data_IF_929634891754
#
_entry.id   IF_929634891754
#
_cell.length_a   1.000
_cell.length_b   1.000
_cell.length_c   1.000
_cell.angle_alpha   90.00
_cell.angle_beta   90.00
_cell.angle_gamma   90.00
#
_symmetry.space_group_name_H-M   'P 1'
#
loop_
_entity.id
_entity.type
_entity.pdbx_description
1 polymer ?
#
# COMPACT_ATOMS: atom_id res chain seq x y z
N UNK A 1 -15.73 9.71 3.33
CA UNK A 1 -16.03 10.92 2.05
C UNK A 1 -14.63 11.42 1.69
N UNK A 2 -14.77 11.33 0.04
CA UNK A 2 -13.31 11.43 -0.13
C UNK A 2 -13.45 13.12 -0.73
N UNK A 3 -12.36 13.59 0.35
CA UNK A 3 -12.29 15.08 0.07
C UNK A 3 -10.69 15.08 -1.14
N UNK A 4 -10.82 15.55 -2.05
CA UNK A 4 -9.27 15.70 -2.76
C UNK A 4 -8.09 16.16 -2.12
N UNK A 5 -6.71 15.74 -2.72
CA UNK A 5 -5.63 16.26 -2.21
C UNK A 5 -5.54 18.13 -1.65
N UNK A 6 -6.10 18.51 -3.08
CA UNK A 6 -5.90 19.86 -2.96
C UNK A 6 -6.78 20.47 -2.04
N UNK A 7 -8.05 20.14 -1.45
CA UNK A 7 -9.01 20.87 -0.91
C UNK A 7 -8.17 20.27 0.98
N UNK A 8 -7.47 19.01 1.12
CA UNK A 8 -7.04 19.00 2.15
C UNK A 8 -5.80 19.74 2.61
N UNK A 9 -4.81 19.70 1.74
CA UNK A 9 -3.82 21.28 1.42
C UNK A 9 -4.54 22.21 2.02
N UNK A 10 -5.56 23.15 1.55
CA UNK A 10 -6.05 24.00 1.96
C UNK A 10 -6.83 24.22 3.48
N UNK A 11 -7.50 22.85 3.67
CA UNK A 11 -7.61 22.63 4.94
C UNK A 11 -6.77 22.45 6.24
N UNK A 12 -5.34 22.31 5.65
CA UNK A 12 -4.12 22.52 6.60
C UNK A 12 -3.78 23.92 6.59
N UNK A 13 -3.97 24.85 5.81
CA UNK A 13 -3.46 25.77 5.68
C UNK A 13 -4.62 26.96 6.52
N UNK A 14 -5.91 26.16 6.88
CA UNK A 14 -6.93 27.11 7.67
C UNK A 14 -6.65 26.77 8.95
N UNK A 15 -6.43 25.34 9.17
CA UNK A 15 -5.94 24.97 10.26
C UNK A 15 -4.82 25.53 11.14
N UNK A 16 -3.91 25.68 10.42
CA UNK A 16 -2.65 26.61 11.02
C UNK A 16 -3.22 28.41 11.11
N UNK A 17 -3.82 29.23 10.37
CA UNK A 17 -4.35 29.82 10.81
C UNK A 17 -5.28 29.87 11.92
N UNK A 18 -6.05 28.82 12.36
CA UNK A 18 -7.28 28.76 13.03
C UNK A 18 -6.59 28.40 14.48
N UNK A 19 -5.42 28.05 14.69
CA UNK A 19 -4.17 27.30 15.55
C UNK A 19 -4.36 26.47 16.07
N UNK A 20 -4.95 25.34 15.16
CA UNK A 20 -5.34 23.88 15.39
C UNK A 20 -6.77 23.78 15.59
N UNK A 21 -7.75 24.69 15.92
CA UNK A 21 -8.80 24.39 16.42
C UNK A 21 -9.79 24.14 14.96
N UNK A 22 -9.87 23.30 14.98
CA UNK A 22 -10.90 21.47 14.02
C UNK A 22 -12.17 22.49 13.66
N UNK A 23 -12.97 23.02 14.98
CA UNK A 23 -14.78 23.62 14.75
C UNK A 23 -13.96 24.97 13.86
N UNK A 24 -13.75 25.87 14.03
CA UNK A 24 -13.56 27.28 13.53
C UNK A 24 -12.80 26.71 12.22
N UNK A 25 -12.06 26.35 11.83
CA UNK A 25 -11.51 25.26 10.86
C UNK A 25 -12.54 25.33 9.73
N UNK A 26 -13.47 24.30 10.34
CA UNK A 26 -14.48 23.97 9.68
C UNK A 26 -15.37 25.18 9.13
N UNK A 27 -15.62 25.85 10.05
CA UNK A 27 -16.30 27.13 9.48
C UNK A 27 -15.45 27.71 8.46
N UNK A 28 -14.46 28.57 9.14
CA UNK A 28 -13.92 29.13 7.90
C UNK A 28 -13.48 28.61 6.32
N UNK A 29 -13.22 27.59 6.15
CA UNK A 29 -13.48 26.86 5.13
C UNK A 29 -14.50 26.81 4.36
N UNK A 30 -15.51 26.71 5.11
CA UNK A 30 -16.85 26.76 4.33
C UNK A 30 -17.40 28.20 3.88
N UNK A 31 -17.04 29.09 4.53
CA UNK A 31 -16.92 30.49 4.59
C UNK A 31 -16.30 30.65 3.17
N UNK A 32 -14.61 31.03 3.44
CA UNK A 32 -13.85 30.39 1.70
C UNK A 32 -14.15 30.00 0.79
N UNK A 33 -14.66 28.76 0.85
CA UNK A 33 -14.62 27.74 -0.31
C UNK A 33 -16.23 27.18 -0.74
N UNK A 34 -17.08 28.06 -0.84
CA UNK A 34 -18.92 28.12 -0.44
C UNK A 34 -19.08 26.93 -1.50
N UNK A 35 -18.32 26.88 -3.03
CA UNK A 35 -18.38 26.28 -3.97
C UNK A 35 -17.87 24.75 -4.15
N UNK A 36 -17.14 24.41 -2.79
CA UNK A 36 -16.73 22.98 -2.61
C UNK A 36 -17.33 22.70 -1.42
N UNK A 37 -17.13 21.06 -0.68
CA UNK A 37 -17.33 20.42 -0.10
C UNK A 37 -17.74 20.59 1.46
N UNK A 38 -18.53 20.79 2.22
CA UNK A 38 -18.35 20.93 3.68
C UNK A 38 -17.94 20.34 4.35
N UNK A 39 -16.27 20.12 5.21
CA UNK A 39 -15.97 18.79 5.98
C UNK A 39 -16.33 19.52 6.98
N UNK A 40 -16.81 18.47 7.80
CA UNK A 40 -16.82 18.37 9.15
C UNK A 40 -16.04 18.66 9.80
N UNK A 41 -16.04 18.88 11.36
CA UNK A 41 -15.04 19.16 12.62
C UNK A 41 -14.00 17.59 12.25
N UNK A 42 -14.76 16.99 12.33
CA UNK A 42 -14.00 15.65 12.40
C UNK A 42 -13.11 15.27 11.32
N UNK A 43 -13.53 15.92 10.12
CA UNK A 43 -12.59 15.57 9.28
C UNK A 43 -11.19 16.39 8.91
N UNK A 44 -10.86 17.61 10.03
CA UNK A 44 -9.88 18.33 10.20
C UNK A 44 -9.40 17.71 11.33
N UNK A 45 -10.18 16.78 12.30
CA UNK A 45 -9.18 16.52 13.58
C UNK A 45 -8.46 15.24 12.58
N UNK A 46 -8.84 14.32 11.73
CA UNK A 46 -8.61 13.23 11.59
C UNK A 46 -7.26 13.62 9.88
N UNK A 47 -7.62 14.77 9.58
CA UNK A 47 -6.31 14.98 9.45
C UNK A 47 -5.04 15.63 9.75
N UNK A 48 -5.48 16.21 11.03
CA UNK A 48 -4.40 16.80 11.85
C UNK A 48 -3.64 15.40 12.68
N UNK A 49 -4.55 14.57 13.17
CA UNK A 49 -3.95 13.47 13.33
C UNK A 49 -3.12 12.40 12.77
N UNK A 50 -3.51 12.68 11.45
CA UNK A 50 -2.64 12.15 10.44
C UNK A 50 -1.18 13.00 9.94
N UNK A 51 -1.66 14.35 9.62
CA UNK A 51 -0.17 15.27 9.48
C UNK A 51 0.50 15.58 10.40
N UNK A 52 0.68 15.47 11.93
CA UNK A 52 1.25 15.75 13.11
C UNK A 52 2.49 15.08 12.78
N UNK A 53 2.11 13.21 12.55
CA UNK A 53 3.56 12.17 12.67
C UNK A 53 3.88 12.27 11.24
N UNK A 54 3.07 12.61 10.42
CA UNK A 54 3.59 11.40 9.21
C UNK A 54 4.13 12.94 8.04
N UNK A 55 3.83 14.18 8.50
CA UNK A 55 3.69 15.31 7.60
C UNK A 55 2.61 14.89 6.20
N UNK A 56 1.95 14.34 6.39
CA UNK A 56 1.04 14.12 4.94
C UNK A 56 -0.16 14.31 5.15
N UNK A 57 -0.72 14.92 4.09
CA UNK A 57 -2.26 14.60 4.08
C UNK A 57 -2.93 13.25 3.06
N UNK A 58 -2.33 12.87 2.14
CA UNK A 58 -2.21 11.64 1.68
C UNK A 58 -3.02 10.43 2.95
N UNK A 59 -3.71 9.70 2.24
CA UNK A 59 -4.29 8.28 3.02
C UNK A 59 -3.06 7.59 2.85
N UNK A 60 -3.04 6.99 4.11
CA UNK A 60 -2.03 5.63 3.76
C UNK A 60 -2.40 4.23 3.40
N UNK A 61 -1.85 3.97 2.40
CA UNK A 61 -1.81 3.23 1.56
C UNK A 61 -2.00 1.92 2.86
N UNK A 62 -2.82 0.96 2.87
CA UNK A 62 -2.70 -0.29 3.74
C UNK A 62 -2.60 -1.33 2.67
N UNK A 63 -1.12 -1.51 2.61
CA UNK A 63 -0.64 -2.43 2.22
C UNK A 63 -1.34 -3.70 2.31
N UNK A 64 -1.79 -4.44 1.07
CA UNK A 64 -2.51 -6.03 1.68
C UNK A 64 -0.79 -6.96 1.86
N UNK A 65 -0.94 -7.50 2.73
CA UNK A 65 0.23 -8.58 3.45
C UNK A 65 -0.07 -9.86 1.99
N UNK A 66 0.95 -9.84 1.45
CA UNK A 66 1.04 -10.75 0.23
C UNK A 66 1.20 -12.41 1.06
N UNK A 67 -0.43 -12.73 1.75
CA UNK A 67 -0.26 -14.24 1.79
C UNK A 67 0.61 -15.53 1.65
N UNK A 68 0.62 -15.37 0.03
CA UNK A 68 1.38 -16.72 -0.57
C UNK A 68 2.65 -16.17 -0.79
N UNK A 69 3.54 -15.09 -0.40
CA UNK A 69 4.68 -15.15 -0.43
C UNK A 69 5.51 -15.11 0.47
N UNK A 70 4.80 -15.79 1.62
CA UNK A 70 5.81 -15.63 2.87
C UNK A 70 7.22 -15.99 2.96
N UNK A 71 8.36 -15.76 3.36
CA UNK A 71 9.57 -16.11 3.65
C UNK A 71 9.76 -17.63 3.47
N UNK A 72 9.15 -18.56 4.25
CA UNK A 72 8.93 -19.54 3.90
C UNK A 72 8.61 -20.64 2.73
N UNK A 73 7.72 -19.96 2.31
CA UNK A 73 7.15 -20.45 0.56
C UNK A 73 8.02 -20.40 -0.29
N UNK A 74 8.66 -18.72 -0.39
CA UNK A 74 9.36 -18.63 -1.29
C UNK A 74 10.58 -19.21 -0.91
N UNK A 75 11.47 -19.28 0.01
CA UNK A 75 12.57 -20.49 0.59
C UNK A 75 12.65 -21.59 -0.07
N UNK A 76 11.38 -22.34 0.19
CA UNK A 76 11.05 -23.80 -0.56
C UNK A 76 11.17 -23.72 -1.87
N UNK A 77 10.30 -22.69 -2.91
CA UNK A 77 10.35 -23.24 -4.17
C UNK A 77 11.69 -22.45 -5.01
N UNK A 78 12.16 -21.78 -4.66
CA UNK A 78 13.53 -21.15 -4.40
C UNK A 78 14.12 -22.07 -4.33
N UNK A 79 14.74 -23.24 -3.27
CA UNK A 79 15.21 -24.22 -3.33
C UNK A 79 15.11 -25.54 -4.12
N UNK A 80 14.03 -25.72 -4.08
CA UNK A 80 13.83 -26.46 -5.49
C UNK A 80 14.34 -26.17 -6.44
N UNK A 81 14.11 -25.26 -6.87
CA UNK A 81 14.89 -24.63 -8.73
C UNK A 81 15.98 -24.40 -8.68
N UNK A 82 16.78 -23.95 -7.51
CA UNK A 82 18.19 -24.35 -7.15
C UNK A 82 18.87 -25.59 -7.60
N UNK A 83 17.86 -26.44 -7.14
CA UNK A 83 18.32 -28.27 -6.88
C UNK A 83 17.96 -28.57 -8.53
N UNK A 84 17.21 -28.04 -8.73
CA UNK A 84 16.71 -28.50 -10.40
C UNK A 84 15.83 -27.45 -11.02
N UNK A 85 16.88 -26.59 -11.99
CA UNK A 85 16.31 -26.13 -12.94
C UNK A 85 15.15 -26.13 -13.82
N UNK A 86 15.66 -27.63 -14.28
CA UNK A 86 14.22 -27.95 -15.54
C UNK A 86 13.29 -28.58 -14.96
N UNK A 87 12.97 -28.41 -13.48
CA UNK A 87 11.65 -28.64 -13.29
C UNK A 87 11.07 -27.84 -13.44
N UNK A 88 9.38 -28.27 -13.43
CA UNK A 88 8.36 -27.82 -14.19
C UNK A 88 7.47 -27.00 -12.86
N UNK A 89 6.81 -25.70 -12.96
CA UNK A 89 5.88 -25.26 -12.09
C UNK A 89 4.91 -26.05 -11.10
N UNK A 90 4.34 -26.70 -12.61
CA UNK A 90 3.21 -27.81 -11.82
C UNK A 90 3.89 -28.86 -10.52
N UNK A 91 5.22 -29.57 -10.98
CA UNK A 91 6.32 -30.14 -10.26
C UNK A 91 6.39 -29.84 -8.87
N UNK A 92 7.02 -28.53 -8.64
CA UNK A 92 7.40 -27.52 -7.73
C UNK A 92 5.64 -27.63 -6.84
N UNK A 93 4.82 -26.85 -7.39
CA UNK A 93 3.38 -26.79 -6.86
C UNK A 93 2.92 -28.01 -6.51
N UNK A 94 3.07 -29.13 -6.68
CA UNK A 94 2.87 -30.46 -6.36
C UNK A 94 3.64 -30.89 -4.76
N UNK A 95 4.94 -31.00 -4.85
CA UNK A 95 6.10 -30.79 -4.15
C UNK A 95 5.89 -30.19 -3.49
N UNK A 96 5.50 -29.05 -2.82
CA UNK A 96 5.73 -28.29 -1.89
C UNK A 96 4.57 -27.96 -1.70
N UNK A 97 3.69 -28.13 -2.38
CA UNK A 97 2.10 -28.45 -1.70
C UNK A 97 1.79 -26.68 -1.59
N UNK A 98 2.39 -26.08 -3.25
CA UNK A 98 1.69 -24.64 -2.87
C UNK A 98 1.13 -25.05 -4.31
N UNK A 99 0.15 -23.50 -4.18
CA UNK A 99 -0.82 -23.21 -5.38
C UNK A 99 0.37 -22.73 -6.74
N UNK A 100 -0.32 -23.43 -8.06
CA UNK A 100 0.84 -22.70 -8.98
C UNK A 100 0.83 -21.59 -9.28
N UNK A 101 -0.24 -20.46 -9.00
CA UNK A 101 0.08 -19.38 -9.07
C UNK A 101 1.15 -18.79 -7.94
N UNK A 102 1.02 -19.69 -6.69
CA UNK A 102 1.90 -19.13 -5.83
C UNK A 102 3.47 -19.21 -6.31
N UNK A 103 3.58 -20.09 -7.01
CA UNK A 103 5.26 -20.61 -7.63
C UNK A 103 5.39 -19.56 -8.48
N UNK A 104 4.55 -19.78 -9.18
CA UNK A 104 4.33 -18.62 -10.65
C UNK A 104 4.98 -17.34 -10.29
N UNK A 105 4.24 -16.82 -9.34
CA UNK A 105 4.50 -15.54 -8.25
C UNK A 105 5.56 -15.29 -7.61
N UNK A 106 6.00 -16.37 -7.17
CA UNK A 106 7.74 -16.08 -5.86
C UNK A 106 8.53 -16.21 -7.64
N UNK A 107 8.54 -16.67 -8.65
CA UNK A 107 9.50 -17.02 -9.09
C UNK A 107 9.62 -15.74 -10.43
N UNK A 108 7.98 -15.63 -10.70
CA UNK A 108 8.37 -13.87 -11.09
C UNK A 108 8.76 -12.78 -10.71
N UNK A 109 8.81 -12.40 -9.27
CA UNK A 109 8.79 -11.28 -8.19
C UNK A 109 10.64 -11.85 -8.05
N UNK A 110 11.54 -13.16 -8.31
CA UNK A 110 12.91 -13.26 -8.24
C UNK A 110 13.40 -13.29 -9.36
N UNK A 111 12.36 -12.91 -10.74
CA UNK A 111 13.30 -12.91 -12.03
C UNK A 111 14.07 -14.28 -12.25
N UNK A 112 13.36 -15.37 -12.07
CA UNK A 112 13.80 -16.83 -11.90
C UNK A 112 13.12 -17.48 -13.00
N UNK A 113 13.63 -18.01 -13.91
CA UNK A 113 13.23 -18.63 -15.34
C UNK A 113 14.11 -20.15 -15.03
N UNK A 114 12.50 -20.50 -15.03
CA UNK A 114 12.80 -22.42 -15.50
C UNK A 114 13.52 -22.51 -16.61
N UNK A 115 13.78 -23.51 -17.17
CA UNK A 115 14.56 -23.64 -18.56
C UNK A 115 15.85 -22.69 -19.01
N UNK A 116 16.11 -21.86 -17.79
CA UNK A 116 17.79 -21.19 -18.11
C UNK A 116 18.56 -21.85 -17.86
N UNK A 117 19.47 -22.37 -18.49
CA UNK A 117 20.64 -22.88 -18.46
C UNK A 117 21.98 -21.92 -18.24
N UNK A 118 21.87 -22.22 -16.75
CA UNK A 118 23.31 -21.68 -16.46
C UNK A 118 24.11 -22.60 -16.52
N UNK A 119 25.46 -21.98 -17.51
CA UNK A 119 26.68 -22.41 -18.01
C UNK A 119 27.20 -22.50 -16.47
N UNK A 120 27.46 -23.83 -16.34
CA UNK A 120 28.69 -24.30 -15.18
C UNK A 120 29.86 -23.98 -15.69
#
# INVERSE_FOLDING_TARGET
MNVTTDEMVDMIWILGECNKNSLLSARIYQERFPDRRKPRQDTFEKLKDRFNPTGSVNYEKHERTKTSVTEENEMSVLMAVTENPHTSIRSISNEQEHSYYSVQNILSINKMHLYHIQKI
#
